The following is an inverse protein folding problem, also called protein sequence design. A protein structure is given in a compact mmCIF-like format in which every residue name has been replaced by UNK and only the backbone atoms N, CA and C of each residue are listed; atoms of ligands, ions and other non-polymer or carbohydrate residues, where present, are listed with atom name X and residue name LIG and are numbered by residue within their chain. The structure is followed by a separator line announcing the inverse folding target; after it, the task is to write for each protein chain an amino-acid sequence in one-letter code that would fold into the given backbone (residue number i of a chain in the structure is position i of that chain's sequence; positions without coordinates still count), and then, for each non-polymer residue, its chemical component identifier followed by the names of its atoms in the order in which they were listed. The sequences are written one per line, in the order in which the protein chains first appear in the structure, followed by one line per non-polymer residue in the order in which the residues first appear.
data_IF_322566852481
#
_entry.id   IF_322566852481
#
_cell.length_a   1.000
_cell.length_b   1.000
_cell.length_c   1.000
_cell.angle_alpha   90.00
_cell.angle_beta   90.00
_cell.angle_gamma   90.00
#
_symmetry.space_group_name_H-M   'P 1'
#
loop_
_entity.id
_entity.type
_entity.pdbx_description
1 polymer ?
#
# COMPACT_ATOMS: atom_id res chain seq x y z
N UNK A 1 18.42 -25.79 -3.80
CA UNK A 1 18.38 -24.93 -3.07
C UNK A 1 17.06 -24.92 -1.83
N UNK A 2 17.08 -25.47 -0.43
CA UNK A 2 15.92 -25.66 0.06
C UNK A 2 15.39 -24.04 0.03
N UNK A 3 13.84 -24.57 -0.49
CA UNK A 3 13.03 -22.88 -0.13
C UNK A 3 12.98 -21.69 1.45
N UNK A 4 13.64 -20.95 1.23
CA UNK A 4 13.22 -19.82 2.75
C UNK A 4 11.84 -20.11 3.01
N UNK A 5 11.66 -21.39 4.25
CA UNK A 5 10.22 -21.06 5.11
C UNK A 5 10.49 -19.57 5.89
N UNK A 6 10.09 -18.57 5.29
CA UNK A 6 9.43 -17.07 6.27
C UNK A 6 8.50 -18.00 7.27
N UNK A 7 8.71 -17.97 8.26
CA UNK A 7 7.80 -18.19 9.47
C UNK A 7 7.32 -16.79 9.64
N UNK A 8 5.97 -16.93 9.15
CA UNK A 8 5.07 -16.36 9.41
C UNK A 8 4.73 -16.62 10.75
N UNK A 9 4.92 -15.48 12.22
CA UNK A 9 4.13 -15.62 13.10
C UNK A 9 2.55 -15.77 12.88
N UNK A 10 2.05 -16.43 13.75
CA UNK A 10 0.75 -16.44 13.27
C UNK A 10 -0.20 -15.38 13.62
N UNK A 11 -1.25 -15.77 13.01
CA UNK A 11 -2.15 -14.29 12.88
C UNK A 11 -2.66 -14.08 14.53
N UNK A 12 -2.45 -15.25 15.17
CA UNK A 12 -2.59 -15.55 17.04
C UNK A 12 -2.01 -14.22 17.78
N UNK A 13 -0.73 -14.12 17.13
CA UNK A 13 0.10 -12.98 17.82
C UNK A 13 0.05 -11.66 17.32
N UNK A 14 -0.61 -11.33 16.25
CA UNK A 14 -1.05 -9.70 15.79
C UNK A 14 -2.40 -9.68 16.37
N UNK A 15 -3.52 -10.54 16.46
CA UNK A 15 -4.85 -9.87 17.53
C UNK A 15 -4.13 -9.58 18.76
N UNK A 16 -2.95 -10.35 19.62
CA UNK A 16 -3.09 -9.95 20.76
C UNK A 16 -2.26 -8.34 20.97
N UNK A 17 -1.84 -8.03 20.18
CA UNK A 17 -0.89 -6.97 19.99
C UNK A 17 -1.75 -5.79 19.72
N UNK A 18 -2.77 -5.96 19.26
CA UNK A 18 -4.10 -4.98 18.69
C UNK A 18 -5.40 -4.51 19.36
N UNK A 19 -5.37 -5.43 20.46
CA UNK A 19 -6.29 -5.33 21.43
C UNK A 19 -6.41 -4.27 21.79
N UNK A 20 -8.33 -4.00 21.14
CA UNK A 20 -9.00 -2.79 21.33
C UNK A 20 -9.21 -1.77 19.89
N UNK A 21 -8.51 -2.55 18.88
CA UNK A 21 -8.41 -1.81 18.02
C UNK A 21 -10.05 -2.11 17.36
N UNK A 22 -11.08 -1.32 16.89
CA UNK A 22 -12.31 -1.16 16.29
C UNK A 22 -12.26 -0.21 14.94
N UNK A 23 -12.95 -0.66 14.49
CA UNK A 23 -13.65 0.27 13.41
C UNK A 23 -14.74 1.16 13.89
N UNK A 24 -15.46 1.18 14.58
CA UNK A 24 -16.12 2.18 15.70
C UNK A 24 -15.56 2.63 16.53
N UNK A 25 -14.56 3.54 16.84
CA UNK A 25 -13.91 4.21 17.51
C UNK A 25 -14.51 5.81 17.36
N UNK A 26 -14.83 6.31 18.53
CA UNK A 26 -15.35 7.62 18.13
C UNK A 26 -14.29 8.82 19.58
N UNK A 27 -13.62 8.43 19.76
CA UNK A 27 -12.77 8.83 20.92
C UNK A 27 -11.60 9.56 20.59
N UNK A 28 -11.45 10.77 20.75
CA UNK A 28 -10.92 11.94 20.35
C UNK A 28 -8.78 11.95 20.71
N UNK A 29 -8.48 11.63 20.23
CA UNK A 29 -6.92 11.74 20.69
C UNK A 29 -6.35 12.82 20.09
N UNK A 30 -5.51 13.33 21.35
CA UNK A 30 -4.29 14.04 21.16
C UNK A 30 -3.33 13.70 20.59
N UNK A 31 -3.79 13.48 18.97
CA UNK A 31 -2.52 12.68 17.61
C UNK A 31 -0.41 13.35 17.94
N UNK A 32 -0.46 15.13 18.69
CA UNK A 32 0.92 15.82 17.99
C UNK A 32 1.06 14.77 19.85
N UNK A 33 0.39 14.24 20.63
CA UNK A 33 1.24 13.63 21.91
C UNK A 33 1.07 11.95 21.34
N UNK A 34 1.03 11.59 20.11
CA UNK A 34 1.17 10.22 20.14
C UNK A 34 2.44 10.00 19.52
N UNK A 35 3.03 8.70 19.37
CA UNK A 35 4.06 8.01 18.77
C UNK A 35 3.51 7.79 17.46
N UNK A 36 4.67 7.77 15.97
CA UNK A 36 3.73 7.53 14.38
C UNK A 36 2.89 5.98 14.94
N UNK A 37 3.76 4.80 15.48
CA UNK A 37 2.70 3.49 15.97
C UNK A 37 2.94 3.02 17.19
N UNK A 38 2.16 2.51 17.79
CA UNK A 38 1.86 1.92 18.81
C UNK A 38 1.04 2.59 20.09
N UNK A 39 0.88 3.98 19.50
CA UNK A 39 -0.22 4.69 20.37
C UNK A 39 -1.55 4.51 21.05
N UNK A 40 -2.35 5.35 20.99
CA UNK A 40 -3.77 5.07 21.45
C UNK A 40 -3.69 4.56 19.87
N UNK A 41 -4.72 3.45 19.65
CA UNK A 41 -5.69 3.17 18.59
C UNK A 41 -6.64 4.39 17.90
N UNK A 42 -6.75 4.45 16.51
CA UNK A 42 -7.09 5.63 15.99
C UNK A 42 -8.58 5.66 16.24
N UNK A 43 -9.09 7.18 16.51
CA UNK A 43 -10.79 7.32 16.91
C UNK A 43 -10.90 8.31 15.56
N UNK A 44 -11.44 9.35 16.12
CA UNK A 44 -12.17 10.08 15.07
C UNK A 44 -10.97 11.05 14.27
N UNK A 45 -10.51 11.09 12.97
CA UNK A 45 -9.50 11.23 12.04
C UNK A 45 -9.87 13.21 11.84
N UNK A 46 -8.54 13.30 12.22
CA UNK A 46 -8.53 15.24 12.27
C UNK A 46 -7.51 16.08 11.21
N UNK A 47 -7.38 16.07 9.90
CA UNK A 47 -6.78 16.34 9.20
C UNK A 47 -6.37 17.84 9.19
N UNK A 48 -6.83 18.68 10.51
CA UNK A 48 -7.13 20.06 10.88
C UNK A 48 -5.84 20.43 11.57
N UNK A 49 -5.11 19.18 12.34
CA UNK A 49 -3.93 19.54 13.36
C UNK A 49 -2.99 17.87 13.29
N UNK A 50 -1.75 18.22 12.37
CA UNK A 50 -1.21 17.13 12.59
C UNK A 50 0.32 17.44 13.01
N UNK A 51 1.19 16.25 13.15
CA UNK A 51 2.08 15.91 13.78
C UNK A 51 2.90 16.15 13.17
N UNK A 52 2.84 15.37 12.01
CA UNK A 52 4.01 15.59 10.62
C UNK A 52 3.37 16.18 9.30
N UNK A 53 3.59 17.22 9.31
CA UNK A 53 2.67 17.35 7.92
C UNK A 53 3.29 16.84 6.73
N UNK A 54 4.77 15.88 6.67
CA UNK A 54 5.07 15.29 5.39
C UNK A 54 4.28 14.36 4.96
N UNK A 55 3.42 13.93 5.56
CA UNK A 55 2.55 12.67 5.39
C UNK A 55 1.50 13.46 4.86
N UNK A 56 0.71 14.48 5.19
CA UNK A 56 -0.01 14.56 4.01
C UNK A 56 0.19 15.28 3.22
N UNK A 57 1.14 15.99 2.71
CA UNK A 57 2.03 16.37 1.65
C UNK A 57 2.38 14.79 0.35
N UNK A 58 2.88 14.43 1.02
CA UNK A 58 3.09 12.83 0.11
C UNK A 58 1.53 12.48 -0.08
N UNK A 59 0.79 12.14 0.40
CA UNK A 59 -0.67 11.69 0.36
C UNK A 59 -1.41 12.83 -0.96
N UNK A 60 -1.32 13.90 -0.45
CA UNK A 60 -1.95 14.97 -1.68
C UNK A 60 -0.76 14.56 -3.08
N UNK A 61 0.47 14.40 -3.45
CA UNK A 61 1.53 14.34 -3.85
C UNK A 61 1.25 12.94 -4.70
N UNK A 62 0.86 11.88 -3.86
CA UNK A 62 0.44 10.47 -4.69
C UNK A 62 -0.98 10.75 -5.28
N UNK A 63 -1.78 11.45 -4.49
CA UNK A 63 -2.96 11.58 -5.08
C UNK A 63 -3.22 12.29 -6.74
N UNK A 64 -2.53 13.46 -6.72
CA UNK A 64 -1.41 14.17 -7.78
C UNK A 64 -1.09 13.04 -8.97
N UNK A 65 -0.61 11.74 -8.86
CA UNK A 65 -0.43 10.94 -10.02
C UNK A 65 -0.97 9.87 -9.92
N UNK A 66 -2.30 10.21 -9.56
CA UNK A 66 -3.25 9.71 -9.88
C UNK A 66 -3.51 8.88 -11.49
N UNK A 67 -3.85 8.09 -12.00
CA UNK A 67 -3.64 7.69 -13.74
C UNK A 67 -5.09 6.47 -13.39
N UNK A 68 -5.53 6.22 -14.54
CA UNK A 68 -6.23 4.94 -15.01
C UNK A 68 -5.82 4.51 -16.00
N UNK A 69 -5.47 2.72 -15.82
CA UNK A 69 -4.82 1.77 -16.77
C UNK A 69 -5.79 1.73 -18.25
N UNK A 70 -6.57 2.28 -18.44
CA UNK A 70 -7.50 3.09 -19.38
C UNK A 70 -7.04 4.10 -20.54
N UNK A 71 -6.25 4.75 -19.70
CA UNK A 71 -5.88 6.20 -20.32
C UNK A 71 -4.46 6.02 -21.46
N UNK A 72 -3.92 4.52 -21.03
CA UNK A 72 -2.32 3.96 -21.10
C UNK A 72 -2.93 3.34 -22.84
N UNK A 73 -2.23 4.10 -23.81
CA UNK A 73 -3.02 3.27 -24.94
C UNK A 73 -2.00 2.33 -25.59
N UNK A 74 -2.49 0.88 -25.73
CA UNK A 74 -0.84 -0.23 -25.81
C UNK A 74 -1.38 -0.92 -27.38
N UNK A 75 -1.99 0.09 -28.21
CA UNK A 75 -2.18 -0.49 -29.71
C UNK A 75 -1.13 -0.39 -30.29
N UNK A 76 0.32 0.76 -30.41
CA UNK A 76 1.35 0.33 -30.73
C UNK A 76 2.42 -1.27 -30.25
N UNK A 77 2.11 -1.16 -28.74
CA UNK A 77 2.80 -1.92 -28.29
C UNK A 77 2.53 -3.39 -28.06
N UNK A 78 1.22 -3.60 -28.63
CA UNK A 78 0.97 -4.75 -28.97
C UNK A 78 1.56 -5.29 -30.45
N UNK A 79 1.92 -4.45 -31.44
CA UNK A 79 2.82 -4.84 -32.64
C UNK A 79 3.51 -4.35 -32.36
N UNK A 80 4.43 -3.90 -31.49
CA UNK A 80 5.78 -4.15 -31.23
C UNK A 80 6.29 -5.22 -30.76
N UNK A 81 5.35 -5.71 -29.33
CA UNK A 81 5.60 -7.25 -29.06
C UNK A 81 5.26 -8.63 -29.75
N UNK A 82 4.29 -8.39 -30.93
CA UNK A 82 4.77 -9.79 -31.78
C UNK A 82 6.30 -9.79 -32.40
N UNK A 83 6.73 -8.45 -33.00
CA UNK A 83 7.94 -8.11 -33.46
C UNK A 83 9.38 -8.57 -32.52
N UNK A 84 9.32 -8.57 -31.40
CA UNK A 84 10.11 -9.10 -30.30
C UNK A 84 10.41 -10.62 -30.22
N UNK A 85 12.05 -10.83 -30.26
CA UNK A 85 12.18 -12.25 -30.57
C UNK A 85 11.79 -13.00 -28.81
N UNK A 86 11.99 -14.64 -29.13
CA UNK A 86 11.38 -15.37 -28.23
C UNK A 86 11.74 -14.82 -26.86
N UNK A 87 13.43 -14.62 -26.51
CA UNK A 87 13.93 -14.18 -25.83
C UNK A 87 13.38 -13.01 -24.92
N UNK A 88 13.24 -12.31 -25.59
CA UNK A 88 12.68 -10.61 -25.53
C UNK A 88 11.50 -10.56 -24.60
N UNK A 89 10.28 -11.78 -25.61
CA UNK A 89 8.80 -12.04 -25.36
C UNK A 89 9.22 -12.61 -23.38
N UNK A 90 10.14 -13.93 -23.75
CA UNK A 90 10.23 -14.24 -22.25
C UNK A 90 11.19 -13.17 -20.97
N UNK A 91 11.77 -12.39 -21.53
CA UNK A 91 12.54 -11.50 -20.76
C UNK A 91 10.78 -10.30 -20.09
N UNK A 92 10.38 -9.81 -21.24
CA UNK A 92 9.12 -8.94 -20.82
C UNK A 92 8.52 -9.45 -19.98
N UNK A 93 7.36 -10.46 -20.29
CA UNK A 93 6.42 -11.08 -19.58
C UNK A 93 6.78 -11.64 -18.52
N UNK A 94 8.00 -12.17 -18.32
CA UNK A 94 8.18 -12.55 -17.06
C UNK A 94 8.49 -11.24 -16.10
N UNK A 95 9.19 -10.36 -16.37
CA UNK A 95 8.99 -9.09 -15.83
C UNK A 95 8.05 -8.57 -15.15
N UNK A 96 7.18 -8.72 -16.04
CA UNK A 96 5.46 -8.00 -15.84
C UNK A 96 4.93 -9.20 -14.61
N UNK A 97 4.86 -10.40 -14.53
CA UNK A 97 4.72 -11.38 -13.79
C UNK A 97 5.22 -11.12 -12.58
N UNK A 98 6.55 -10.71 -12.22
CA UNK A 98 6.78 -10.22 -11.35
C UNK A 98 6.62 -8.95 -10.46
N UNK A 99 6.46 -8.07 -11.52
CA UNK A 99 5.70 -6.97 -10.80
C UNK A 99 4.38 -7.13 -10.65
N UNK A 100 3.62 -8.13 -11.05
CA UNK A 100 2.21 -8.15 -10.54
C UNK A 100 1.99 -8.67 -9.42
N UNK A 101 2.98 -9.62 -8.95
CA UNK A 101 3.12 -10.20 -7.76
C UNK A 101 3.82 -9.22 -6.50
N UNK A 102 4.89 -8.46 -7.00
CA UNK A 102 4.80 -7.52 -6.04
C UNK A 102 4.23 -6.77 -5.48
N UNK A 103 3.54 -6.03 -6.29
CA UNK A 103 2.11 -5.17 -6.18
C UNK A 103 1.51 -5.93 -5.59
N UNK A 104 1.21 -6.89 -5.55
CA UNK A 104 -0.14 -7.40 -4.82
C UNK A 104 0.21 -8.10 -3.35
N UNK A 105 1.22 -7.62 -2.87
CA UNK A 105 1.98 -7.56 -1.97
C UNK A 105 2.29 -6.40 -1.23
N UNK A 106 2.96 -5.91 -2.16
CA UNK A 106 2.80 -3.97 -1.65
C UNK A 106 1.27 -3.33 -1.44
N UNK A 107 0.44 -4.17 -2.19
CA UNK A 107 -1.11 -3.26 -1.94
C UNK A 107 -1.50 -3.73 -0.71
N UNK A 108 -1.35 -4.70 -0.15
CA UNK A 108 -1.78 -5.53 1.27
C UNK A 108 -1.11 -5.23 2.32
N UNK A 109 0.43 -4.58 1.78
CA UNK A 109 1.05 -4.19 3.18
C UNK A 109 1.31 -3.13 4.05
N UNK A 110 0.84 -2.31 3.78
CA UNK A 110 0.51 -1.16 4.39
C UNK A 110 -0.99 -1.60 5.28
N UNK A 111 -1.72 -1.83 4.69
CA UNK A 111 -3.17 -2.27 5.17
C UNK A 111 -2.92 -3.34 6.44
N UNK A 112 -2.08 -4.67 6.31
CA UNK A 112 -1.93 -5.56 7.12
C UNK A 112 -0.80 -5.51 8.24
N UNK A 113 0.11 -4.77 7.42
CA UNK A 113 1.26 -4.47 8.62
C UNK A 113 1.67 -3.17 9.41
N UNK A 114 1.05 -2.11 8.46
CA UNK A 114 1.40 -0.75 9.54
C UNK A 114 -0.03 0.17 10.17
N UNK A 115 -0.96 -0.42 9.31
CA UNK A 115 -2.49 0.49 9.48
C UNK A 115 -2.56 0.14 11.10
N UNK A 116 -2.34 -1.52 11.16
CA UNK A 116 -3.21 -1.46 12.46
C UNK A 116 -2.49 -1.40 13.65
N UNK A 117 -1.65 -0.67 13.26
CA UNK A 117 -0.30 -0.19 14.43
C UNK A 117 -0.37 1.31 14.64
N UNK A 118 -0.94 2.03 13.80
CA UNK A 118 -0.85 3.60 13.36
C UNK A 118 -1.64 4.47 14.72
N UNK A 119 -1.03 5.12 14.87
CA UNK A 119 -1.35 6.24 16.06
C UNK A 119 -1.56 7.84 15.53
N UNK A 120 -1.64 7.63 13.92
CA UNK A 120 -1.34 9.46 13.79
C UNK A 120 -2.23 9.29 12.27
N UNK A 121 -3.22 10.08 11.92
CA UNK A 121 -4.11 10.17 11.33
C UNK A 121 -3.74 10.36 9.64
N UNK A 122 -2.47 11.63 9.45
CA UNK A 122 -1.87 11.80 8.24
C UNK A 122 -0.95 10.84 7.81
N UNK A 123 -0.72 9.89 8.48
CA UNK A 123 0.29 8.58 8.39
C UNK A 123 -0.61 7.92 7.53
N UNK A 124 -1.82 7.32 8.41
CA UNK A 124 -2.79 6.35 8.41
C UNK A 124 -3.33 6.66 6.69
N UNK A 125 -3.65 8.14 6.74
CA UNK A 125 -4.34 8.21 4.97
C UNK A 125 -3.13 8.35 4.08
N UNK A 126 -1.90 8.40 4.26
CA UNK A 126 -0.61 8.14 3.46
C UNK A 126 -0.34 6.61 3.12
N UNK A 127 -0.69 5.90 4.01
CA UNK A 127 -0.65 4.43 3.56
C UNK A 127 -1.44 3.87 3.03
N UNK A 128 -3.04 4.53 3.33
CA UNK A 128 -4.10 3.99 2.76
C UNK A 128 -3.53 4.42 1.00
N UNK A 129 -3.24 5.62 0.40
CA UNK A 129 -3.06 6.21 -0.62
C UNK A 129 -1.98 4.98 -1.40
N UNK A 130 -1.05 4.68 -0.69
CA UNK A 130 0.16 3.73 -1.15
C UNK A 130 -0.77 2.69 -1.30
N UNK A 131 -1.47 1.74 -0.83
CA UNK A 131 -1.85 0.43 -1.15
C UNK A 131 -2.95 1.00 -2.13
N UNK A 132 -3.52 2.01 -2.47
CA UNK A 132 -4.53 2.60 -3.60
C UNK A 132 -3.39 2.27 -4.95
N UNK A 133 -2.46 3.41 -4.86
CA UNK A 133 -1.76 2.86 -5.99
C UNK A 133 -0.97 1.55 -6.39
N UNK A 134 -0.44 0.81 -5.35
CA UNK A 134 -0.01 -0.46 -5.45
C UNK A 134 -0.99 -1.11 -6.30
N UNK A 135 -2.53 -1.41 -6.37
CA UNK A 135 -3.76 -2.03 -6.73
C UNK A 135 -3.68 -1.49 -8.37
N UNK A 136 -3.74 -0.36 -8.25
CA UNK A 136 -3.94 0.58 -9.53
C UNK A 136 -2.46 -0.28 -10.57
N UNK A 137 -1.50 -0.24 -10.21
CA UNK A 137 -0.27 -1.11 -10.62
C UNK A 137 -0.54 -2.38 -11.28
N UNK A 138 -0.59 -3.31 -9.87
CA UNK A 138 -0.89 -4.23 -10.13
C UNK A 138 -1.67 -4.78 -11.28
N UNK A 139 -3.09 -3.91 -11.17
CA UNK A 139 -3.92 -3.90 -12.19
C UNK A 139 -3.83 -3.74 -13.94
N UNK A 140 -2.65 -3.07 -13.75
CA UNK A 140 -2.04 -2.41 -14.85
C UNK A 140 -1.30 -3.62 -15.84
N UNK A 141 -0.65 -4.34 -15.40
CA UNK A 141 0.34 -5.01 -15.14
C UNK A 141 -0.09 -6.50 -15.85
N UNK A 142 -1.84 -6.88 -15.66
CA UNK A 142 -2.45 -7.73 -15.83
C UNK A 142 -3.29 -8.02 -17.20
#
# INVERSE_FOLDING_TARGET
MNPVQFKVSSVEDVGTKVKGMTVFNTEQVNTKKQPMFFGKPLGVQRYDSYKYPIFDKLTTQQLGYFWRPEEVSLQKDRGDYQLLRPEQKHIYTSNLKYQIMLDSIQGRGPGMAFIPYCSLPELEACMEVWGFMEMIHSRSYT
#
